data_IF_605181273911
#
_entry.id   IF_605181273911
#
_cell.length_a   1.000
_cell.length_b   1.000
_cell.length_c   1.000
_cell.angle_alpha   90.00
_cell.angle_beta   90.00
_cell.angle_gamma   90.00
#
_symmetry.space_group_name_H-M   'P 1'
#
loop_
_entity.id
_entity.type
_entity.pdbx_description
1 polymer ?
#
# COMPACT_ATOMS: atom_id res chain seq x y z
N UNK A 1 -4.47 -17.32 18.40
CA UNK A 1 -5.00 -16.66 19.11
C UNK A 1 -6.05 -15.86 18.26
N UNK A 2 -7.16 -15.93 18.72
CA UNK A 2 -8.47 -15.28 17.50
C UNK A 2 -8.85 -13.59 17.90
N UNK A 3 -8.39 -13.49 18.42
CA UNK A 3 -8.71 -11.78 19.03
C UNK A 3 -7.71 -11.10 18.18
N UNK A 4 -6.28 -11.52 17.99
CA UNK A 4 -5.19 -10.70 17.00
C UNK A 4 -5.64 -11.19 15.54
N UNK A 5 -6.06 -12.20 15.65
CA UNK A 5 -6.66 -12.13 13.97
C UNK A 5 -7.80 -11.27 13.39
N UNK A 6 -8.64 -11.17 14.72
CA UNK A 6 -9.90 -10.38 14.31
C UNK A 6 -10.00 -8.71 13.97
N UNK A 7 -8.34 -8.52 14.97
CA UNK A 7 -7.99 -7.68 14.81
C UNK A 7 -7.22 -6.78 13.55
N UNK A 8 -6.54 -7.81 12.70
CA UNK A 8 -6.02 -7.56 11.89
C UNK A 8 -6.68 -7.74 10.70
N UNK A 9 -7.83 -7.84 10.56
CA UNK A 9 -9.18 -8.18 9.77
C UNK A 9 -9.47 -6.47 9.57
N UNK A 10 -9.82 -6.33 11.07
CA UNK A 10 -10.68 -5.55 10.89
C UNK A 10 -9.57 -4.12 10.24
N UNK A 11 -8.61 -4.29 11.09
CA UNK A 11 -7.10 -2.98 10.59
C UNK A 11 -7.56 -2.92 9.19
N UNK A 12 -7.06 -3.96 8.52
CA UNK A 12 -7.17 -4.45 6.64
C UNK A 12 -8.36 -4.21 6.11
N UNK A 13 -9.58 -4.19 6.60
CA UNK A 13 -10.46 -3.40 6.01
C UNK A 13 -11.32 -1.71 5.83
N UNK A 14 -10.20 -1.88 7.36
CA UNK A 14 -10.35 0.14 7.24
C UNK A 14 -9.24 0.59 6.53
N UNK A 15 -8.23 -0.13 6.12
CA UNK A 15 -6.72 0.44 5.14
C UNK A 15 -8.17 0.57 3.72
N UNK A 16 -8.25 -0.91 3.12
CA UNK A 16 -8.96 -0.76 1.71
C UNK A 16 -9.86 0.20 2.11
N UNK A 17 -11.23 0.26 2.76
CA UNK A 17 -11.87 1.51 2.31
C UNK A 17 -11.69 2.87 2.72
N UNK A 18 -10.15 3.23 3.13
CA UNK A 18 -9.83 4.45 3.46
C UNK A 18 -9.27 4.70 1.72
N UNK A 19 -8.57 3.68 1.15
CA UNK A 19 -7.62 3.94 0.14
C UNK A 19 -9.45 3.99 -0.95
N UNK A 20 -10.26 3.08 -1.02
CA UNK A 20 -11.50 3.75 -1.92
C UNK A 20 -12.19 5.24 -1.84
N UNK A 21 -11.90 5.58 -0.38
CA UNK A 21 -12.47 6.58 0.09
C UNK A 21 -11.25 7.85 -0.42
N UNK A 22 -10.60 7.82 -0.61
CA UNK A 22 -9.25 8.55 -1.18
C UNK A 22 -9.36 9.04 -2.56
N UNK A 23 -8.83 7.54 -3.13
CA UNK A 23 -9.29 7.37 -4.66
C UNK A 23 -10.52 8.40 -5.44
N UNK A 24 -11.52 7.95 -4.27
CA UNK A 24 -13.12 8.85 -4.97
C UNK A 24 -13.57 10.21 -4.73
N UNK A 25 -13.11 10.38 -3.45
CA UNK A 25 -13.25 12.00 -3.43
C UNK A 25 -12.08 12.51 -2.94
N UNK A 26 -10.96 12.07 -2.95
CA UNK A 26 -9.35 13.31 -2.56
C UNK A 26 -9.47 12.78 -0.48
N UNK A 27 -8.05 13.28 -0.56
CA UNK A 27 -7.64 13.18 1.55
C UNK A 27 -8.61 13.82 1.43
N UNK A 28 -8.82 15.39 0.98
CA UNK A 28 -9.39 16.33 2.15
C UNK A 28 -10.74 16.29 2.33
N UNK A 29 -11.80 16.05 1.16
CA UNK A 29 -13.18 15.73 1.36
C UNK A 29 -13.69 14.03 1.70
N UNK A 30 -12.58 13.19 1.94
CA UNK A 30 -13.24 11.74 2.81
C UNK A 30 -13.09 12.07 3.81
N UNK A 31 -13.91 11.76 4.94
CA UNK A 31 -14.42 11.43 6.37
C UNK A 31 -13.83 10.40 6.78
N UNK A 32 -13.91 10.22 8.32
CA UNK A 32 -13.77 9.32 9.29
C UNK A 32 -14.79 8.58 9.13
N UNK A 33 -15.89 9.22 9.11
CA UNK A 33 -17.11 8.49 9.12
C UNK A 33 -17.47 7.96 7.66
N UNK A 34 -17.19 8.16 6.36
CA UNK A 34 -17.47 7.43 4.93
C UNK A 34 -16.70 6.45 4.93
N UNK A 35 -15.11 6.64 5.73
CA UNK A 35 -14.17 5.26 5.95
C UNK A 35 -14.58 4.41 6.67
N UNK A 36 -15.23 4.31 7.78
CA UNK A 36 -16.12 3.70 8.62
C UNK A 36 -17.65 2.91 7.92
N UNK A 37 -18.23 3.93 7.31
CA UNK A 37 -19.46 3.60 7.21
C UNK A 37 -18.88 2.10 5.68
N UNK A 38 -18.09 2.21 5.37
CA UNK A 38 -17.34 1.84 3.83
C UNK A 38 -16.90 0.33 4.43
N UNK A 39 -15.97 0.97 5.31
CA UNK A 39 -15.59 -0.60 6.29
C UNK A 39 -16.98 -1.09 7.08
N UNK A 40 -17.82 -1.37 7.38
CA UNK A 40 -18.24 -1.88 8.05
C UNK A 40 -18.04 -1.91 9.88
N UNK A 41 -17.45 -0.62 9.88
CA UNK A 41 -17.25 -0.53 11.24
C UNK A 41 -17.62 0.47 12.02
N UNK A 42 -17.31 0.57 13.40
CA UNK A 42 -17.27 1.57 14.11
C UNK A 42 -16.44 2.72 14.56
N UNK A 43 -16.63 4.15 14.73
CA UNK A 43 -15.53 5.01 15.00
C UNK A 43 -14.50 4.26 15.93
N UNK A 44 -15.50 3.65 16.89
CA UNK A 44 -14.43 2.95 18.21
C UNK A 44 -13.32 1.95 17.82
N UNK A 45 -14.04 1.14 17.07
CA UNK A 45 -13.03 0.43 16.37
C UNK A 45 -11.78 0.89 14.86
N UNK A 46 -12.45 2.26 14.43
CA UNK A 46 -11.46 2.83 13.74
C UNK A 46 -10.40 3.33 14.87
N UNK A 47 -10.65 3.89 15.85
CA UNK A 47 -9.38 4.81 16.71
C UNK A 47 -9.15 3.67 17.60
N UNK A 48 -9.25 2.88 17.71
CA UNK A 48 -8.47 1.71 18.38
C UNK A 48 -7.34 0.96 17.72
N UNK A 49 -7.61 1.64 15.94
CA UNK A 49 -6.17 1.07 15.04
C UNK A 49 -5.71 2.39 14.52
N UNK A 50 -6.31 3.29 14.79
CA UNK A 50 -5.67 4.36 13.71
C UNK A 50 -6.26 6.02 14.94
N UNK A 51 -5.49 6.30 14.94
CA UNK A 51 -4.81 8.26 15.86
C UNK A 51 -5.93 9.08 15.29
N UNK A 52 -6.07 9.09 13.78
CA UNK A 52 -6.72 10.16 13.25
C UNK A 52 -6.42 9.52 11.31
N UNK A 53 -7.18 10.72 10.79
CA UNK A 53 -7.04 10.54 9.30
C UNK A 53 -6.24 10.42 8.81
N UNK A 54 -5.19 11.59 9.24
CA UNK A 54 -3.60 11.71 8.73
C UNK A 54 -3.05 10.44 9.21
N UNK A 55 -3.07 9.97 9.97
CA UNK A 55 -1.90 8.80 10.44
C UNK A 55 -2.32 7.37 9.87
N UNK A 56 -3.69 7.14 9.45
CA UNK A 56 -3.87 6.10 8.35
C UNK A 56 -3.17 6.43 7.16
N UNK A 57 -3.55 7.57 6.50
CA UNK A 57 -3.26 8.29 5.41
C UNK A 57 -1.84 8.14 4.88
N UNK A 58 -1.04 8.39 6.59
CA UNK A 58 0.37 7.87 6.39
C UNK A 58 1.03 6.64 6.21
N UNK A 59 0.24 5.46 6.76
CA UNK A 59 -0.03 4.05 7.18
C UNK A 59 -0.26 3.76 5.23
N UNK A 60 -1.32 3.87 4.76
CA UNK A 60 -1.38 3.62 3.08
C UNK A 60 -0.51 4.22 2.40
N UNK A 61 0.06 5.47 2.42
CA UNK A 61 1.55 6.25 1.64
C UNK A 61 2.29 4.83 1.95
N UNK A 62 2.63 4.69 2.88
CA UNK A 62 3.68 3.48 2.96
C UNK A 62 4.22 2.49 2.48
N UNK A 63 2.84 1.78 2.71
CA UNK A 63 2.39 0.48 1.65
C UNK A 63 2.52 0.54 0.56
N UNK A 64 2.08 1.77 0.08
CA UNK A 64 2.00 2.39 -1.63
C UNK A 64 3.96 2.49 -1.72
N UNK A 65 4.51 2.75 -1.26
CA UNK A 65 5.89 3.13 -1.90
C UNK A 65 6.56 2.08 -1.26
N UNK A 66 6.38 1.29 -0.51
CA UNK A 66 6.57 -0.26 -0.74
C UNK A 66 6.28 -1.10 -2.40
N UNK A 67 5.17 -0.81 -2.61
CA UNK A 67 5.12 -1.05 -4.00
C UNK A 67 5.92 -0.78 -5.17
N UNK A 68 6.16 0.77 -4.66
CA UNK A 68 6.54 1.52 -5.71
C UNK A 68 8.53 0.95 -6.16
N UNK A 69 8.86 0.96 -4.69
CA UNK A 69 10.49 0.63 -4.89
C UNK A 69 10.60 -0.62 -5.33
N UNK A 70 9.54 -1.82 -4.87
CA UNK A 70 9.44 -3.00 -5.59
C UNK A 70 9.51 -2.98 -6.49
N UNK A 71 8.60 -1.99 -7.53
CA UNK A 71 8.79 -2.24 -9.18
C UNK A 71 9.56 -1.77 -9.67
N UNK A 72 10.18 -0.57 -9.11
CA UNK A 72 11.31 0.12 -9.39
C UNK A 72 12.67 -0.81 -9.24
N UNK A 73 12.88 -1.57 -8.26
CA UNK A 73 14.43 -2.52 -8.12
C UNK A 73 13.51 -3.44 -9.52
N UNK A 74 12.42 -4.23 -9.79
CA UNK A 74 12.42 -5.04 -11.16
C UNK A 74 12.49 -4.51 -12.06
N UNK A 75 12.07 -3.08 -12.37
CA UNK A 75 12.46 -2.22 -13.55
C UNK A 75 13.91 -2.17 -14.04
N UNK A 76 14.50 -2.13 -12.48
CA UNK A 76 16.04 -1.87 -12.81
C UNK A 76 16.95 -3.14 -13.25
N UNK A 77 16.36 -4.49 -12.19
CA UNK A 77 16.81 -5.66 -12.88
C UNK A 77 16.84 -5.85 -14.24
N UNK A 78 15.76 -5.52 -14.78
CA UNK A 78 15.89 -5.80 -16.76
C UNK A 78 16.79 -5.24 -17.41
N UNK A 79 17.03 -4.20 -16.85
CA UNK A 79 18.47 -2.99 -17.89
C UNK A 79 19.66 -3.82 -17.50
N UNK A 80 19.86 -4.40 -16.52
CA UNK A 80 21.08 -5.67 -16.44
C UNK A 80 21.22 -6.60 -17.70
N UNK A 81 20.32 -7.29 -17.49
CA UNK A 81 20.17 -8.95 -18.29
C UNK A 81 20.41 -8.27 -19.92
N UNK A 82 19.84 -6.96 -20.23
CA UNK A 82 20.34 -6.84 -21.44
C UNK A 82 21.99 -6.53 -21.99
N UNK A 83 22.75 -5.57 -21.29
CA UNK A 83 23.97 -6.04 -21.29
C UNK A 83 24.64 -6.86 -21.09
N UNK A 84 24.80 -7.84 -19.86
CA UNK A 84 25.29 -9.15 -20.22
C UNK A 84 25.14 -9.96 -21.05
N UNK A 85 23.96 -9.86 -21.36
CA UNK A 85 23.54 -10.44 -23.12
C UNK A 85 24.01 -10.16 -24.65
N UNK A 86 24.19 -8.51 -24.40
CA UNK A 86 24.84 -8.23 -24.88
C UNK A 86 26.38 -8.19 -25.23
N UNK A 87 27.12 -8.23 -23.98
CA UNK A 87 28.47 -8.50 -23.59
C UNK A 87 29.22 -9.73 -24.73
N UNK A 88 27.98 -11.14 -24.04
CA UNK A 88 28.52 -12.89 -24.29
C UNK A 88 27.87 -12.89 -25.96
N UNK A 89 26.89 -11.79 -26.54
CA UNK A 89 26.91 -11.82 -27.79
C UNK A 89 27.50 -10.91 -28.45
N UNK A 90 28.25 -10.37 -28.42
CA UNK A 90 29.64 -9.82 -28.89
C UNK A 90 30.76 -10.01 -29.29
N UNK A 91 31.01 -11.50 -28.46
CA UNK A 91 32.12 -12.30 -28.49
C UNK A 91 33.22 -11.75 -28.85
N UNK A 92 33.77 -11.32 -27.58
CA UNK A 92 35.43 -11.09 -27.17
C UNK A 92 36.15 -12.50 -26.76
N UNK A 93 36.27 -13.43 -28.20
CA UNK A 93 37.96 -14.20 -27.83
C UNK A 93 38.78 -13.03 -28.07
N UNK A 94 39.76 -12.86 -27.56
CA UNK A 94 41.32 -12.82 -27.63
C UNK A 94 41.73 -12.13 -26.18
#
# INVERSE_FOLDING_TARGET
>A
MPIQQRAEETRTRILSAAQACFSRSGFAAASVADICAEAGVTKGAFYYHFTSKQNLFFELLKSWLVVVDSGLETARGQTEIVSDGLVQMAGAPA
#
